data_IF_882991195817
#
_entry.id   IF_882991195817
#
_cell.length_a   1.000
_cell.length_b   1.000
_cell.length_c   1.000
_cell.angle_alpha   90.00
_cell.angle_beta   90.00
_cell.angle_gamma   90.00
#
_symmetry.space_group_name_H-M   'P 1'
#
loop_
_entity.id
_entity.type
_entity.pdbx_description
1 polymer ?
#
# COMPACT_ATOMS: atom_id res chain seq x y z
N UNK A 1 1.44 -13.30 7.74
CA UNK A 1 0.68 -12.17 7.55
C UNK A 1 0.97 -10.91 7.75
N UNK A 2 0.82 -9.75 7.21
CA UNK A 2 1.37 -7.92 7.27
C UNK A 2 0.06 -7.30 6.81
N UNK A 3 0.07 -6.47 7.64
CA UNK A 3 -0.63 -5.49 7.45
C UNK A 3 0.06 -4.62 6.77
N UNK A 4 -0.84 -3.90 5.48
CA UNK A 4 -0.75 -2.77 5.00
C UNK A 4 -1.64 -1.35 4.77
N UNK A 5 -1.40 -0.19 4.78
CA UNK A 5 -2.48 1.03 4.98
C UNK A 5 -2.12 1.65 3.35
N UNK A 6 -3.72 1.75 2.91
CA UNK A 6 -3.60 1.89 1.60
C UNK A 6 -4.82 2.85 1.71
N UNK A 7 -4.54 4.46 1.28
CA UNK A 7 -5.90 4.89 1.29
C UNK A 7 -6.16 5.30 2.44
N UNK A 8 -5.86 5.11 3.79
CA UNK A 8 -5.91 5.39 5.21
C UNK A 8 -7.24 3.86 5.61
N UNK A 9 -6.95 2.72 4.69
CA UNK A 9 -7.60 1.95 5.17
C UNK A 9 -6.02 0.66 5.23
N UNK A 10 -6.57 -0.55 6.23
CA UNK A 10 -5.81 -0.83 6.41
C UNK A 10 -6.18 -2.84 5.66
N UNK A 11 -5.26 -2.87 4.79
CA UNK A 11 -5.43 -4.11 4.20
C UNK A 11 -4.37 -5.08 4.85
N UNK A 12 -4.88 -6.58 4.80
CA UNK A 12 -4.06 -8.13 5.29
C UNK A 12 -3.67 -8.40 4.20
N UNK A 13 -2.26 -8.24 3.80
CA UNK A 13 -1.48 -8.83 2.91
C UNK A 13 -1.11 -10.74 3.63
N UNK A 14 -1.17 -11.36 2.33
CA UNK A 14 -1.02 -12.63 3.05
C UNK A 14 0.89 -12.31 2.44
N UNK A 15 1.53 -13.24 3.75
CA UNK A 15 3.04 -13.29 3.58
C UNK A 15 3.68 -14.71 3.67
N UNK A 16 2.71 -15.60 3.68
CA UNK A 16 3.05 -16.95 3.76
C UNK A 16 3.79 -17.02 2.64
N UNK A 17 3.83 -16.49 1.34
CA UNK A 17 4.37 -17.06 0.13
C UNK A 17 4.61 -15.73 -0.76
N UNK A 18 6.04 -16.09 -1.35
CA UNK A 18 6.89 -14.54 -1.66
C UNK A 18 5.74 -14.39 -3.29
N UNK A 19 5.09 -12.89 -3.13
CA UNK A 19 4.48 -13.08 -4.31
C UNK A 19 4.64 -13.68 -5.32
N UNK A 20 6.08 -13.71 -6.50
CA UNK A 20 6.31 -14.50 -7.44
C UNK A 20 5.68 -15.93 -7.22
N UNK A 21 5.92 -16.55 -6.02
CA UNK A 21 5.36 -17.94 -6.22
C UNK A 21 3.68 -18.05 -6.00
N UNK A 22 3.32 -16.88 -6.12
CA UNK A 22 1.46 -17.18 -6.36
C UNK A 22 1.46 -17.29 -7.72
N UNK A 23 0.38 -18.15 -8.29
CA UNK A 23 0.47 -18.89 -9.66
C UNK A 23 -0.51 -17.36 -10.02
N UNK A 24 -0.93 -16.72 -9.59
CA UNK A 24 -1.76 -15.57 -10.45
C UNK A 24 -0.65 -14.35 -10.51
N UNK A 25 -0.07 -14.12 -9.96
CA UNK A 25 1.04 -13.27 -10.29
C UNK A 25 1.43 -12.47 -11.40
N UNK A 26 1.03 -11.08 -11.25
CA UNK A 26 1.30 -10.46 -12.97
C UNK A 26 2.69 -10.49 -13.11
N UNK A 27 3.65 -10.75 -12.87
CA UNK A 27 5.06 -10.72 -13.19
C UNK A 27 5.86 -11.73 -13.70
N UNK A 28 6.39 -12.45 -14.07
CA UNK A 28 7.43 -13.34 -14.80
C UNK A 28 8.74 -13.11 -13.79
N UNK A 29 9.66 -14.02 -13.21
CA UNK A 29 10.29 -13.38 -12.41
C UNK A 29 11.91 -12.72 -12.60
N UNK A 30 12.19 -12.73 -13.47
CA UNK A 30 12.76 -11.70 -14.40
C UNK A 30 12.07 -10.49 -14.43
N UNK A 31 11.00 -10.31 -14.51
CA UNK A 31 10.32 -8.62 -14.96
C UNK A 31 10.57 -8.44 -13.26
N UNK A 32 9.93 -9.43 -12.39
CA UNK A 32 10.33 -8.95 -10.99
C UNK A 32 10.98 -8.86 -10.06
N UNK A 33 12.48 -9.26 -10.89
CA UNK A 33 13.89 -8.90 -10.38
C UNK A 33 13.97 -7.29 -10.23
N UNK A 34 13.69 -7.01 -11.98
CA UNK A 34 14.39 -5.60 -12.51
C UNK A 34 13.22 -4.61 -12.30
N UNK A 35 11.73 -4.78 -11.51
CA UNK A 35 11.31 -3.34 -11.29
C UNK A 35 11.64 -3.18 -10.02
N UNK A 36 11.49 -1.80 -9.68
CA UNK A 36 12.18 -1.09 -8.78
C UNK A 36 10.87 -0.48 -7.90
N UNK A 37 10.66 0.56 -6.73
CA UNK A 37 10.17 0.71 -5.56
C UNK A 37 9.37 2.07 -6.76
N UNK A 38 10.17 3.04 -7.13
CA UNK A 38 9.74 3.85 -7.77
C UNK A 38 8.87 3.28 -9.14
N UNK A 39 9.21 2.67 -9.97
CA UNK A 39 8.97 1.71 -11.24
C UNK A 39 6.91 1.59 -10.61
N UNK A 40 7.20 0.58 -9.11
CA UNK A 40 5.79 0.03 -8.99
C UNK A 40 4.94 1.57 -8.65
N UNK A 41 5.56 2.34 -7.65
CA UNK A 41 4.58 3.65 -7.36
C UNK A 41 4.44 4.20 -8.56
N UNK A 42 5.17 4.36 -9.26
CA UNK A 42 4.55 5.06 -11.17
C UNK A 42 3.05 4.36 -11.43
N UNK A 43 3.66 3.13 -11.69
CA UNK A 43 2.29 2.36 -12.30
C UNK A 43 1.30 2.47 -11.28
N UNK A 44 1.31 2.46 -10.33
CA UNK A 44 -0.21 2.53 -9.07
C UNK A 44 -0.79 4.28 -9.20
N UNK A 45 0.52 5.25 -10.03
CA UNK A 45 0.02 6.61 -10.11
C UNK A 45 -0.48 6.76 -11.41
N UNK A 46 -0.32 6.26 -12.37
CA UNK A 46 -0.60 6.25 -13.93
C UNK A 46 -2.13 5.80 -13.87
N UNK A 47 -2.26 4.01 -12.95
CA UNK A 47 -3.09 3.93 -13.03
C UNK A 47 -4.43 4.38 -12.19
N UNK A 48 -3.90 5.47 -11.09
CA UNK A 48 -4.83 6.09 -10.35
C UNK A 48 -5.45 7.10 -11.28
N UNK A 49 -4.75 7.67 -11.92
CA UNK A 49 -4.97 8.55 -12.74
C UNK A 49 -5.66 8.01 -13.72
N UNK A 50 -5.78 6.97 -14.52
CA UNK A 50 -6.85 6.82 -15.23
C UNK A 50 -7.66 6.32 -14.89
N UNK A 51 -7.95 5.59 -13.88
CA UNK A 51 -9.20 5.06 -13.10
C UNK A 51 -8.98 5.64 -11.58
N UNK A 52 -9.24 6.43 -11.19
CA UNK A 52 -9.73 6.92 -9.65
C UNK A 52 -10.60 5.84 -8.84
N UNK A 53 -11.32 4.93 -9.62
CA UNK A 53 -11.69 3.79 -8.73
C UNK A 53 -11.30 2.72 -9.15
N UNK A 54 -9.75 3.00 -9.58
CA UNK A 54 -8.76 1.61 -9.54
C UNK A 54 -8.60 0.32 -8.60
N UNK A 55 -8.90 0.80 -7.15
CA UNK A 55 -8.69 -0.09 -6.23
C UNK A 55 -10.11 -0.72 -5.64
N UNK A 56 -11.06 -0.26 -6.42
CA UNK A 56 -12.54 -1.00 -6.69
C UNK A 56 -12.84 -1.72 -7.73
N UNK A 57 -12.20 -1.66 -8.61
CA UNK A 57 -13.06 -1.84 -10.12
C UNK A 57 -11.50 -3.17 -10.30
N UNK A 58 -10.19 -3.20 -9.90
CA UNK A 58 -8.89 -4.31 -9.71
C UNK A 58 -8.55 -4.33 -8.48
N UNK A 59 -9.18 -4.57 -7.58
CA UNK A 59 -8.28 -4.84 -6.30
C UNK A 59 -7.28 -5.69 -6.39
N UNK A 60 -7.37 -6.92 -7.37
CA UNK A 60 -6.25 -7.58 -6.68
C UNK A 60 -4.61 -6.91 -7.35
N UNK A 61 -5.26 -6.37 -8.77
CA UNK A 61 -3.72 -5.13 -8.65
C UNK A 61 -3.65 -4.06 -8.17
N UNK A 62 -4.26 -3.92 -7.29
CA UNK A 62 -3.61 -2.69 -6.47
C UNK A 62 -2.85 -3.60 -5.13
N UNK A 63 -3.61 -4.57 -4.84
CA UNK A 63 -3.08 -5.60 -3.60
C UNK A 63 -1.55 -6.11 -4.24
N UNK A 64 -1.28 -6.62 -5.52
CA UNK A 64 -0.31 -7.30 -6.21
C UNK A 64 0.79 -5.85 -6.05
N UNK A 65 0.68 -4.79 -6.35
CA UNK A 65 1.44 -3.12 -5.87
C UNK A 65 1.91 -3.75 -4.35
N UNK A 66 1.06 -3.27 -3.62
CA UNK A 66 1.19 -3.35 -1.84
C UNK A 66 2.10 -4.90 -1.95
N UNK A 67 1.86 -6.16 -2.56
CA UNK A 67 2.66 -7.03 -1.84
C UNK A 67 3.96 -6.75 -2.43
N UNK A 68 4.22 -6.14 -3.32
CA UNK A 68 5.70 -5.83 -4.07
C UNK A 68 6.55 -5.26 -3.70
N UNK A 69 5.59 -3.77 -3.40
CA UNK A 69 6.00 -3.01 -2.46
C UNK A 69 6.60 -3.23 -1.17
N UNK A 70 6.14 -3.65 -0.05
CA UNK A 70 6.23 -4.64 1.11
C UNK A 70 7.69 -5.51 0.74
N UNK A 71 7.71 -6.49 -0.34
CA UNK A 71 8.36 -7.27 -0.25
C UNK A 71 9.98 -6.28 -0.69
N UNK A 72 9.98 -5.78 -1.41
CA UNK A 72 11.71 -4.91 -2.30
C UNK A 72 11.95 -4.37 -0.60
N UNK A 73 11.04 -3.49 0.13
CA UNK A 73 11.52 -2.45 0.20
C UNK A 73 11.18 -2.38 1.78
N UNK A 74 9.97 -2.83 2.32
CA UNK A 74 9.43 -2.80 3.58
C UNK A 74 8.75 -1.73 3.58
N UNK A 75 8.03 -1.29 2.44
CA UNK A 75 6.83 -0.74 2.42
C UNK A 75 5.67 -1.37 2.59
N UNK A 76 5.27 -0.28 3.85
CA UNK A 76 3.82 -1.20 4.36
C UNK A 76 2.55 0.01 4.36
N UNK A 77 2.98 1.51 3.70
CA UNK A 77 1.98 2.40 4.06
C UNK A 77 2.13 2.87 2.61
N UNK A 78 0.46 3.62 1.77
CA UNK A 78 0.77 4.20 1.02
C UNK A 78 -0.36 5.23 1.08
N UNK A 79 -0.51 6.39 0.82
CA UNK A 79 -1.14 7.73 0.89
C UNK A 79 -1.15 8.05 -0.42
N UNK A 80 -2.84 8.25 -0.90
CA UNK A 80 -2.76 9.16 -2.38
C UNK A 80 -3.55 10.38 -1.89
N UNK A 81 -2.89 11.58 -2.14
CA UNK A 81 -3.58 12.65 -2.15
C UNK A 81 -3.88 13.28 -3.55
N UNK A 82 -4.79 14.17 -3.60
CA UNK A 82 -4.56 15.21 -4.47
C UNK A 82 -4.05 16.55 -4.55
N UNK A 83 -3.30 16.99 -5.73
CA UNK A 83 -3.08 18.58 -5.21
C UNK A 83 -3.72 19.71 -6.99
N UNK A 84 -4.89 18.91 -7.17
CA UNK A 84 -5.54 19.51 -8.41
C UNK A 84 -4.96 19.45 -9.63
N UNK A 85 -3.70 18.94 -9.84
CA UNK A 85 -3.34 18.31 -11.10
C UNK A 85 -2.94 16.63 -11.37
N UNK A 86 -3.31 16.15 -10.24
CA UNK A 86 -3.64 14.90 -10.32
C UNK A 86 -3.23 14.07 -9.11
N UNK A 87 -3.44 12.54 -8.99
CA UNK A 87 -3.10 11.95 -7.55
C UNK A 87 -1.45 11.82 -7.45
N UNK A 88 -1.21 12.33 -6.68
CA UNK A 88 0.20 12.13 -5.82
C UNK A 88 -0.01 10.63 -4.95
N UNK A 89 1.26 10.29 -5.15
CA UNK A 89 1.31 8.95 -3.75
C UNK A 89 2.30 9.80 -3.17
N UNK A 90 2.56 8.67 -1.69
CA UNK A 90 3.51 9.09 -1.17
C UNK A 90 3.91 8.05 -0.13
N UNK A 91 4.74 6.83 -0.23
CA UNK A 91 4.78 5.82 0.87
C UNK A 91 5.84 6.24 2.37
N UNK A 92 5.63 5.02 2.82
CA UNK A 92 6.25 4.97 4.17
C UNK A 92 6.51 3.71 4.66
N UNK A 93 7.59 3.46 5.67
CA UNK A 93 8.05 2.32 6.19
C UNK A 93 7.42 2.15 8.00
N UNK A 94 6.33 1.29 8.31
CA UNK A 94 5.95 1.77 9.57
C UNK A 94 6.53 1.14 10.56
N UNK A 95 6.28 0.44 11.91
CA UNK A 95 6.84 0.02 12.85
C UNK A 95 5.65 -0.94 12.81
N UNK A 96 5.99 -2.29 12.63
CA UNK A 96 4.59 -3.42 12.74
C UNK A 96 3.66 -3.12 14.17
N UNK A 97 4.54 -2.54 15.41
CA UNK A 97 3.94 -2.29 16.57
C UNK A 97 2.98 -1.19 16.35
N UNK A 98 3.04 -0.34 15.16
CA UNK A 98 1.94 0.85 15.17
C UNK A 98 0.70 0.51 14.22
N UNK A 99 1.19 -0.49 13.19
CA UNK A 99 0.18 -0.88 12.25
C UNK A 99 -0.61 -1.57 13.03
N UNK A 100 -0.27 -2.45 14.03
CA UNK A 100 -1.00 -3.49 15.53
C UNK A 100 -1.84 -2.23 16.02
N UNK A 101 -1.92 -1.03 16.28
CA UNK A 101 -2.42 -0.08 17.01
C UNK A 101 -3.51 0.39 16.16
N UNK A 102 -3.23 0.86 15.12
CA UNK A 102 -3.97 1.40 14.08
C UNK A 102 -5.49 0.10 13.89
N UNK A 103 -4.63 -0.94 13.51
CA UNK A 103 -5.78 -2.54 13.50
C UNK A 103 -6.80 -2.58 14.56
N UNK A 104 -6.25 -1.92 15.61
CA UNK A 104 -7.44 -2.09 16.67
C UNK A 104 -7.74 -0.87 17.25
N UNK A 105 -7.54 0.27 16.94
CA UNK A 105 -8.48 1.40 16.74
C UNK A 105 -9.50 1.40 15.51
N UNK A 106 -9.37 0.28 14.63
CA UNK A 106 -9.83 0.31 13.22
C UNK A 106 -11.36 -1.23 14.03
N UNK A 107 -10.76 -2.17 14.96
CA UNK A 107 -11.54 -3.07 15.01
C UNK A 107 -12.43 -2.37 16.07
N UNK A 108 -12.30 -1.24 17.07
CA UNK A 108 -13.21 -0.51 17.42
C UNK A 108 -14.10 0.91 17.15
N UNK A 109 -13.82 0.69 15.83
CA UNK A 109 -14.04 1.78 15.14
C UNK A 109 -14.19 3.50 15.80
N UNK A 110 -12.36 3.48 15.93
CA UNK A 110 -11.77 4.69 16.31
C UNK A 110 -10.79 5.22 15.52
N UNK A 111 -10.64 4.51 14.11
CA UNK A 111 -9.74 4.94 14.10
C UNK A 111 -10.42 5.73 12.35
N UNK A 112 -9.76 6.79 12.40
CA UNK A 112 -10.45 7.92 11.63
C UNK A 112 -8.94 8.32 10.90
N UNK A 113 -9.22 9.27 9.63
CA UNK A 113 -8.36 9.62 8.86
C UNK A 113 -7.23 11.00 9.80
N UNK A 114 -7.53 11.65 10.65
CA UNK A 114 -6.43 12.27 11.08
C UNK A 114 -5.90 11.70 12.58
N UNK A 115 -6.12 10.48 12.68
CA UNK A 115 -5.51 9.25 13.53
C UNK A 115 -4.23 8.44 12.94
N UNK A 116 -4.90 7.83 11.55
CA UNK A 116 -3.90 7.32 10.64
C UNK A 116 -2.49 8.77 10.29
N UNK A 117 -3.29 9.86 9.88
CA UNK A 117 -2.26 10.80 9.37
C UNK A 117 -1.15 11.68 10.89
N UNK A 118 -1.78 11.44 11.76
CA UNK A 118 -0.94 11.66 13.10
C UNK A 118 -0.03 10.37 13.06
N UNK A 119 -0.19 9.13 13.21
CA UNK A 119 0.47 7.95 13.27
C UNK A 119 1.94 7.46 12.39
N UNK A 120 1.04 8.58 11.18
CA UNK A 120 2.12 7.70 9.94
C UNK A 120 2.72 8.72 9.18
N UNK A 121 2.23 9.54 8.56
CA UNK A 121 2.22 10.81 7.93
C UNK A 121 2.91 12.45 8.54
N UNK A 122 2.33 12.31 9.67
CA UNK A 122 2.86 13.73 10.62
C UNK A 122 2.93 13.38 12.03
N UNK A 123 4.01 12.18 12.17
CA UNK A 123 4.11 11.70 13.45
C UNK A 123 4.38 13.51 14.33
N UNK A 124 3.73 13.45 15.30
CA UNK A 124 4.06 14.49 16.31
C UNK A 124 5.46 14.35 16.98
N UNK A 125 6.93 15.18 16.69
CA UNK A 125 7.56 15.00 17.07
C UNK A 125 8.02 15.20 18.80
#
# INVERSE_FOLDING_TARGET
MAFFLYRDQLVELDTSMAPQARGDFPLQPNQYEQITVQDLMQLLTEGLADNPRLAEEEPKFVLAICHMLFDKDGVNAIRVTDDGLGPVLSCAKIPDQSLMILDELRMRGALDQQAVDEAVWKPLA
#
